data_IF_026497289127
#
_entry.id   IF_026497289127
#
_cell.length_a   1.000
_cell.length_b   1.000
_cell.length_c   1.000
_cell.angle_alpha   90.00
_cell.angle_beta   90.00
_cell.angle_gamma   90.00
#
_symmetry.space_group_name_H-M   'P 1'
#
loop_
_entity.id
_entity.type
_entity.pdbx_description
1 polymer ?
#
# COMPACT_ATOMS: atom_id res chain seq x y z
N UNK A 1 9.07 -0.92 0.69
CA UNK A 1 9.34 0.75 0.18
C UNK A 1 10.71 0.11 -0.57
N UNK A 2 10.86 1.45 -1.88
CA UNK A 2 12.04 1.02 -3.10
C UNK A 2 13.21 0.70 -2.73
N UNK A 3 13.69 1.25 -1.30
CA UNK A 3 15.26 1.16 -0.58
C UNK A 3 15.07 -0.13 0.37
N UNK A 4 14.07 -1.64 0.55
CA UNK A 4 14.16 -2.06 0.75
C UNK A 4 15.41 -3.36 0.12
N UNK A 5 16.60 -3.64 0.52
CA UNK A 5 17.56 -4.47 0.03
C UNK A 5 17.42 -5.73 0.43
N UNK A 6 16.62 -6.14 1.64
CA UNK A 6 16.19 -7.66 1.95
C UNK A 6 15.34 -8.34 1.39
N UNK A 7 13.87 -7.11 1.35
CA UNK A 7 12.59 -7.72 0.22
C UNK A 7 12.44 -7.14 -0.57
N UNK A 8 13.40 -6.88 -1.39
CA UNK A 8 12.92 -6.02 -2.57
C UNK A 8 11.66 -5.99 -2.88
N UNK A 9 11.85 -5.14 -3.79
CA UNK A 9 9.70 -5.14 -4.15
C UNK A 9 9.78 -5.55 -5.82
N UNK A 10 11.10 -5.46 -6.84
CA UNK A 10 10.88 -5.93 -7.85
C UNK A 10 10.90 -7.89 -8.17
N UNK A 11 11.28 -8.23 -6.84
CA UNK A 11 11.47 -9.54 -6.58
C UNK A 11 10.50 -10.86 -5.49
N UNK A 12 10.15 -9.94 -4.77
CA UNK A 12 9.17 -9.73 -3.75
C UNK A 12 7.56 -8.96 -3.55
N UNK A 13 7.29 -8.54 -4.22
CA UNK A 13 6.32 -7.75 -4.17
C UNK A 13 5.64 -7.47 -5.41
N UNK A 14 6.14 -6.77 -6.80
CA UNK A 14 5.83 -7.21 -7.92
C UNK A 14 5.15 -8.28 -8.46
N UNK A 15 5.89 -9.75 -8.08
CA UNK A 15 5.02 -11.09 -8.67
C UNK A 15 3.63 -11.22 -8.30
N UNK A 16 3.47 -10.70 -6.54
CA UNK A 16 2.19 -10.81 -6.12
C UNK A 16 0.94 -10.03 -6.59
N UNK A 17 1.40 -8.60 -6.90
CA UNK A 17 1.08 -7.82 -7.49
C UNK A 17 0.43 -8.53 -8.79
N UNK A 18 1.02 -9.01 -9.83
CA UNK A 18 1.17 -9.70 -10.83
C UNK A 18 -0.07 -10.36 -10.85
N UNK A 19 0.53 -11.74 -9.88
CA UNK A 19 -0.25 -13.19 -10.11
C UNK A 19 -1.33 -13.40 -9.19
N UNK A 20 -1.91 -11.97 -8.08
CA UNK A 20 -3.13 -12.38 -7.37
C UNK A 20 -4.18 -12.56 -8.46
N UNK A 21 -5.43 -13.03 -8.10
CA UNK A 21 -6.61 -13.23 -7.82
C UNK A 21 -7.97 -12.56 -7.90
N UNK A 22 -6.93 -11.22 -6.79
CA UNK A 22 -8.06 -10.91 -6.00
C UNK A 22 -8.15 -9.40 -6.41
N UNK A 23 -8.26 -8.25 -6.09
CA UNK A 23 -8.39 -7.16 -6.05
C UNK A 23 -7.19 -6.32 -5.24
N UNK A 24 -6.22 -5.65 -5.65
CA UNK A 24 -5.51 -5.11 -5.22
C UNK A 24 -4.78 -3.46 -4.98
N UNK A 25 -4.34 -2.94 -4.02
CA UNK A 25 -4.01 -1.48 -3.58
C UNK A 25 -2.25 -2.07 -3.55
N UNK A 26 -1.12 -2.01 -4.48
CA UNK A 26 -0.09 -1.92 -4.25
C UNK A 26 0.46 -0.55 -4.20
N UNK A 27 1.00 -0.32 -2.68
CA UNK A 27 1.10 1.14 -2.75
C UNK A 27 3.21 0.69 -2.10
N UNK A 28 3.88 1.22 -2.91
CA UNK A 28 5.21 1.20 -2.50
C UNK A 28 5.67 2.43 -2.04
N UNK A 29 6.38 2.74 -1.03
CA UNK A 29 6.56 4.09 -0.46
C UNK A 29 8.39 3.92 -0.93
N UNK A 30 8.53 5.05 -1.73
CA UNK A 30 9.67 5.72 -2.54
C UNK A 30 11.08 6.21 -1.17
N UNK A 31 12.25 5.33 -1.27
CA UNK A 31 13.28 5.73 -0.28
C UNK A 31 13.09 4.82 1.23
N UNK A 32 12.05 3.85 1.67
CA UNK A 32 11.69 3.47 2.56
C UNK A 32 12.55 2.18 2.69
N UNK A 33 13.14 2.08 3.64
CA UNK A 33 14.17 0.63 3.99
C UNK A 33 13.02 -0.09 4.46
N UNK A 34 14.09 -1.68 4.30
CA UNK A 34 13.13 -2.51 5.15
C UNK A 34 12.91 -2.34 6.72
N UNK A 35 13.17 -1.87 7.29
CA UNK A 35 13.24 -1.54 8.32
C UNK A 35 12.20 -0.73 9.00
N UNK A 36 11.84 0.32 8.10
CA UNK A 36 10.54 1.70 8.16
C UNK A 36 9.21 1.23 9.15
N UNK A 37 9.23 -0.34 8.87
CA UNK A 37 7.75 -0.37 9.87
C UNK A 37 8.37 -1.12 11.38
N UNK A 38 9.10 -1.04 11.88
CA UNK A 38 9.71 -1.30 13.03
C UNK A 38 9.35 -0.47 13.95
N UNK A 39 8.54 -0.80 15.11
CA UNK A 39 8.25 0.01 16.15
C UNK A 39 6.96 0.28 15.81
N UNK A 40 6.54 1.39 15.36
CA UNK A 40 5.30 2.05 15.23
C UNK A 40 4.51 2.23 13.50
N UNK A 41 4.88 1.45 12.73
CA UNK A 41 4.97 1.17 11.39
C UNK A 41 5.08 2.00 10.80
N UNK A 42 6.11 3.03 11.17
CA UNK A 42 6.74 3.90 10.55
C UNK A 42 5.23 4.98 8.97
N UNK A 43 6.02 5.18 8.41
CA UNK A 43 5.08 5.88 7.14
C UNK A 43 3.99 5.00 6.60
N UNK A 44 3.83 3.66 6.88
CA UNK A 44 2.89 2.43 6.72
C UNK A 44 1.38 2.63 7.48
N UNK A 45 1.96 3.40 8.34
CA UNK A 45 0.51 3.34 9.80
C UNK A 45 -0.80 4.03 9.16
N UNK A 46 -0.81 5.14 8.99
CA UNK A 46 -2.02 5.46 8.49
C UNK A 46 -2.93 4.93 7.00
N UNK A 47 -1.91 4.36 6.26
CA UNK A 47 -2.71 3.80 4.92
C UNK A 47 -2.84 2.18 5.50
N UNK A 48 -2.08 1.51 6.28
CA UNK A 48 -2.55 0.42 6.86
C UNK A 48 -3.86 0.33 7.82
N UNK A 49 -3.75 1.18 8.70
CA UNK A 49 -5.38 1.55 9.15
C UNK A 49 -6.54 1.97 8.67
N UNK A 50 -6.17 2.62 7.82
CA UNK A 50 -7.49 2.93 6.63
C UNK A 50 -7.91 1.96 6.06
N UNK A 51 -6.64 0.83 5.69
CA UNK A 51 -7.09 -0.18 4.92
C UNK A 51 -8.26 -1.13 5.77
N UNK A 52 -7.73 -1.18 6.89
CA UNK A 52 -8.80 -1.96 7.59
C UNK A 52 -9.71 -1.68 8.25
N UNK A 53 -9.89 -0.05 8.60
CA UNK A 53 -11.09 0.34 8.69
C UNK A 53 -12.34 0.61 8.11
N UNK A 54 -11.54 0.48 6.41
CA UNK A 54 -12.68 0.15 5.21
C UNK A 54 -13.01 -1.38 4.90
N UNK A 55 -12.11 -2.53 4.92
CA UNK A 55 -12.03 -3.85 4.41
C UNK A 55 -13.22 -4.35 5.40
N UNK A 56 -12.93 -4.18 7.01
CA UNK A 56 -13.17 -4.92 8.23
C UNK A 56 -14.34 -3.97 8.64
N UNK A 57 -14.79 -2.85 8.60
CA UNK A 57 -15.88 -2.17 8.99
C UNK A 57 -16.57 -1.00 8.22
N UNK A 58 -16.42 -1.29 6.57
CA UNK A 58 -17.03 -0.43 6.11
C UNK A 58 -17.13 1.30 5.81
N UNK A 59 -15.98 1.72 6.68
CA UNK A 59 -15.34 3.01 6.16
C UNK A 59 -15.30 3.47 5.15
N UNK A 60 -16.31 4.49 4.73
CA UNK A 60 -16.47 5.16 3.63
C UNK A 60 -15.24 6.33 3.76
N UNK A 61 -15.30 6.92 4.35
CA UNK A 61 -14.34 7.74 4.46
C UNK A 61 -12.66 7.28 4.38
N UNK A 62 -12.67 6.00 4.94
CA UNK A 62 -11.30 5.73 4.82
C UNK A 62 -11.25 5.01 3.00
N UNK A 63 -12.28 4.56 2.84
CA UNK A 63 -12.50 4.16 1.43
C UNK A 63 -12.30 4.71 0.29
N UNK A 64 -12.22 5.97 0.64
CA UNK A 64 -11.90 6.55 0.11
C UNK A 64 -10.05 7.36 -1.03
N UNK A 65 -9.58 6.70 -0.14
CA UNK A 65 -8.05 6.20 -0.03
C UNK A 65 -7.68 5.27 -1.00
N UNK A 66 -8.61 4.35 -1.43
CA UNK A 66 -8.27 2.97 -1.95
C UNK A 66 -8.92 2.64 -3.31
N UNK A 67 -10.30 3.70 -3.12
CA UNK A 67 -11.31 3.36 -4.56
C UNK A 67 -11.82 4.64 -4.62
N UNK A 68 -13.11 4.99 -5.40
CA UNK A 68 -13.82 5.79 -6.19
C UNK A 68 -12.72 6.68 -6.30
N UNK A 69 -13.12 8.30 -5.55
CA UNK A 69 -12.04 9.26 -5.50
C UNK A 69 -10.37 8.98 -5.65
N UNK A 70 -10.01 7.58 -4.80
CA UNK A 70 -8.90 7.30 -4.89
C UNK A 70 -8.05 8.56 -4.15
N UNK A 71 -8.04 9.05 -3.01
CA UNK A 71 -7.16 9.98 -2.55
C UNK A 71 -5.67 9.78 -2.73
N UNK A 72 -5.39 8.50 -2.29
CA UNK A 72 -4.18 7.34 -2.18
C UNK A 72 -3.35 7.12 -3.75
N UNK A 73 -4.28 7.83 -5.14
CA UNK A 73 -4.01 6.55 -6.00
C UNK A 73 -2.45 7.71 -6.31
N UNK A 74 -1.99 8.96 -6.38
CA UNK A 74 -1.26 9.92 -6.60
C UNK A 74 -0.49 10.82 -5.20
N UNK A 75 -0.44 10.53 -4.11
CA UNK A 75 0.49 10.60 -3.18
C UNK A 75 1.92 11.02 -3.08
N UNK A 76 2.36 12.09 -2.77
CA UNK A 76 3.44 12.06 -3.27
C UNK A 76 4.34 11.12 -2.05
N UNK A 77 5.82 10.69 -2.76
CA UNK A 77 6.15 9.55 -2.20
C UNK A 77 6.21 8.36 -2.26
N UNK A 78 5.19 7.99 -3.20
CA UNK A 78 4.77 6.06 -3.33
C UNK A 78 4.48 5.93 -4.47
N UNK A 79 5.17 4.84 -5.06
CA UNK A 79 4.42 4.24 -6.42
C UNK A 79 3.40 3.50 -6.16
N UNK A 80 1.96 3.65 -6.81
CA UNK A 80 1.11 3.30 -6.91
C UNK A 80 0.36 2.35 -7.58
N UNK A 81 0.05 1.19 -7.51
CA UNK A 81 -0.30 -0.14 -8.72
C UNK A 81 -1.39 -0.71 -7.93
N UNK A 82 -2.50 -0.30 -8.65
CA UNK A 82 -4.13 -1.20 -8.70
C UNK A 82 -4.72 -2.08 -9.75
N UNK A 83 -5.28 -3.04 -9.01
CA UNK A 83 -5.68 -3.84 -10.14
C UNK A 83 -7.02 -3.99 -9.51
N UNK A 84 -8.06 -4.43 -10.01
CA UNK A 84 -9.84 -4.74 -9.66
C UNK A 84 -10.16 -3.80 -8.40
N UNK A 85 -10.03 -2.73 -8.32
CA UNK A 85 -10.56 -1.60 -6.82
C UNK A 85 -11.56 -0.32 -7.83
#
# INVERSE_FOLDING_TARGET
GSADFLAGPNSNQRPVFERTNVPVFWANSQGTSHFAPIGNFGVYRGMSTAWWEFQLKGDSDAADLFTGPCLGCDINGWVIQTRGL
#
